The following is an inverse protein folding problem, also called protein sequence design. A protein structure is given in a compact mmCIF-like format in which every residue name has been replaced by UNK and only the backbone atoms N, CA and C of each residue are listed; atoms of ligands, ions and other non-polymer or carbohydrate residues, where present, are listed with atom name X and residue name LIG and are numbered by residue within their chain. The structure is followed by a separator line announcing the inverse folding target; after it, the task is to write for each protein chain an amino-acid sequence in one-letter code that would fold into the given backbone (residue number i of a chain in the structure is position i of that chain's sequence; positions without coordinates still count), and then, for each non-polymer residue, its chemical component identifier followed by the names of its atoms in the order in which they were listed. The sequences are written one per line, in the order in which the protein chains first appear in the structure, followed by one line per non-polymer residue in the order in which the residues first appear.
data_IF_888939894907
#
_entry.id   IF_888939894907
#
_cell.length_a   1.000
_cell.length_b   1.000
_cell.length_c   1.000
_cell.angle_alpha   90.00
_cell.angle_beta   90.00
_cell.angle_gamma   90.00
#
_symmetry.space_group_name_H-M   'P 1'
#
loop_
_entity.id
_entity.type
_entity.pdbx_description
1 polymer ?
#
# COMPACT_ATOMS: atom_id res chain seq x y z
N UNK A 1 1.28 -5.05 -14.86
CA UNK A 1 0.54 -5.15 -13.54
C UNK A 1 1.70 -4.78 -12.02
N UNK A 2 0.78 -3.99 -10.96
CA UNK A 2 1.81 -2.77 -10.45
C UNK A 2 1.63 -3.38 -8.59
N UNK A 3 2.56 -3.13 -8.23
CA UNK A 3 2.22 -3.83 -6.64
C UNK A 3 1.67 -2.05 -5.58
N UNK A 4 0.47 -2.28 -5.03
CA UNK A 4 -0.11 -1.17 -4.39
C UNK A 4 0.32 -1.52 -2.74
N UNK A 5 1.07 -0.84 -1.82
CA UNK A 5 0.93 -0.80 -0.23
C UNK A 5 -0.49 0.03 -0.11
N UNK A 6 -1.09 -0.93 0.86
CA UNK A 6 -2.33 0.14 1.42
C UNK A 6 -2.00 0.28 2.98
N UNK A 7 -2.12 1.15 3.88
CA UNK A 7 -1.70 1.19 5.08
C UNK A 7 -3.36 1.21 5.70
N UNK A 8 -3.94 -0.01 6.58
CA UNK A 8 -4.89 0.04 7.51
C UNK A 8 -4.81 0.48 8.18
N UNK A 9 -5.93 1.00 9.01
CA UNK A 9 -5.65 1.62 10.48
C UNK A 9 -5.78 0.33 11.35
N UNK A 10 -6.35 -0.50 10.86
CA UNK A 10 -6.49 -1.65 12.17
C UNK A 10 -4.89 -2.59 11.69
N UNK A 11 -4.58 -3.27 10.69
CA UNK A 11 -3.85 -4.01 10.13
C UNK A 11 -2.14 -3.67 9.88
N UNK A 12 -2.21 -2.54 9.75
CA UNK A 12 -0.65 -1.99 9.18
C UNK A 12 -0.86 -2.06 7.89
N UNK A 13 0.46 -2.03 6.86
CA UNK A 13 0.73 -2.19 5.82
C UNK A 13 0.12 -3.57 5.12
N UNK A 14 -0.31 -3.44 4.03
CA UNK A 14 -0.75 -4.67 3.19
C UNK A 14 -0.41 -4.77 1.48
N UNK A 15 0.10 -5.67 0.89
CA UNK A 15 0.72 -5.42 -0.51
C UNK A 15 -0.53 -5.90 -1.36
N UNK A 16 -1.83 -5.24 -2.34
CA UNK A 16 -1.99 -5.50 -3.36
C UNK A 16 -1.61 -5.67 -4.42
N UNK A 17 -1.50 -6.77 -5.61
CA UNK A 17 -1.23 -7.06 -6.56
C UNK A 17 -2.25 -6.57 -7.45
N UNK A 18 -2.21 -5.02 -8.22
CA UNK A 18 -3.56 -4.73 -8.80
C UNK A 18 -3.19 -3.91 -10.31
N UNK A 19 -3.58 -3.48 -11.40
CA UNK A 19 -3.65 -2.78 -12.49
C UNK A 19 -3.89 -1.36 -12.03
N UNK A 20 -5.07 -1.41 -11.47
CA UNK A 20 -5.42 -0.19 -10.73
C UNK A 20 -5.81 -0.04 -9.68
N UNK A 21 -6.37 1.35 -8.77
CA UNK A 21 -6.90 1.49 -8.01
C UNK A 21 -8.00 2.73 -8.12
N UNK A 22 -9.52 2.76 -7.69
CA UNK A 22 -10.20 3.63 -7.61
C UNK A 22 -10.44 3.70 -6.10
N UNK A 23 -10.84 5.10 -5.68
CA UNK A 23 -11.04 5.45 -3.97
C UNK A 23 -12.13 6.22 -4.19
N UNK A 24 -13.38 5.92 -3.91
CA UNK A 24 -14.56 6.46 -3.89
C UNK A 24 -14.75 6.66 -2.10
N UNK A 25 -15.55 8.12 -1.46
CA UNK A 25 -15.96 8.62 -0.56
C UNK A 25 -16.20 6.95 0.96
N UNK A 26 -17.04 6.10 0.40
CA UNK A 26 -16.90 5.06 0.97
C UNK A 26 -15.85 3.69 0.85
N UNK A 27 -15.17 3.42 -0.17
CA UNK A 27 -15.03 2.30 -0.58
C UNK A 27 -13.20 2.44 -1.33
N UNK A 28 -12.16 1.79 -1.04
CA UNK A 28 -11.12 1.39 -1.54
C UNK A 28 -11.15 0.48 -2.57
N UNK A 29 -11.06 0.06 -4.12
CA UNK A 29 -11.21 -0.87 -4.70
C UNK A 29 -9.76 -1.01 -5.23
N UNK A 30 -9.25 -2.02 -5.87
CA UNK A 30 -8.20 -2.82 -6.54
C UNK A 30 -8.98 -3.31 -7.55
N UNK A 31 -8.09 -3.37 -8.64
CA UNK A 31 -8.77 -3.77 -9.57
C UNK A 31 -8.02 -4.69 -10.61
N UNK A 32 -7.78 -5.77 -11.12
CA UNK A 32 -7.17 -6.75 -11.74
C UNK A 32 -7.75 -7.21 -13.37
N UNK A 33 -7.25 -5.88 -14.03
CA UNK A 33 -8.46 -6.18 -15.50
C UNK A 33 -9.62 -5.63 -15.02
N UNK A 34 -11.24 -6.36 -15.68
CA UNK A 34 -12.13 -6.03 -15.18
C UNK A 34 -12.56 -6.16 -13.51
N UNK A 35 -11.98 -7.22 -13.15
CA UNK A 35 -12.71 -7.60 -11.81
C UNK A 35 -11.88 -7.00 -10.85
N UNK A 36 -12.75 -6.99 -9.61
CA UNK A 36 -12.11 -6.51 -7.97
C UNK A 36 -11.66 -7.50 -7.86
N UNK A 37 -10.01 -7.23 -7.51
CA UNK A 37 -9.58 -8.39 -6.38
C UNK A 37 -9.41 -8.10 -4.94
N UNK A 38 -9.77 -6.71 -4.60
CA UNK A 38 -9.66 -6.13 -3.17
C UNK A 38 -10.25 -4.93 -3.35
N UNK A 39 -10.95 -4.92 -1.70
CA UNK A 39 -11.95 -3.72 -1.32
C UNK A 39 -12.03 -3.64 0.19
N UNK A 40 -11.52 -2.41 0.43
CA UNK A 40 -11.14 -2.17 1.63
C UNK A 40 -12.40 -0.72 2.07
N UNK A 41 -12.95 -0.56 3.33
CA UNK A 41 -13.95 0.84 3.27
C UNK A 41 -12.41 1.95 3.68
N UNK A 42 -12.88 3.18 3.17
CA UNK A 42 -12.03 4.44 3.28
C UNK A 42 -12.00 5.19 4.23
N UNK A 43 -12.81 4.49 5.14
CA UNK A 43 -12.30 5.04 6.66
C UNK A 43 -11.48 4.16 7.48
N UNK A 44 -10.93 3.22 6.98
CA UNK A 44 -9.89 2.22 7.36
C UNK A 44 -8.62 2.18 6.89
N UNK A 45 -8.76 2.91 5.78
CA UNK A 45 -7.80 3.33 4.81
C UNK A 45 -7.28 4.54 5.17
N UNK A 46 -5.64 4.65 5.89
CA UNK A 46 -5.16 5.41 6.04
C UNK A 46 -3.81 6.06 4.83
N UNK A 47 -3.60 5.21 4.14
CA UNK A 47 -2.24 5.70 2.95
C UNK A 47 -2.42 4.56 1.73
N UNK A 48 -2.51 4.90 0.70
CA UNK A 48 -2.42 3.98 -0.29
C UNK A 48 -1.04 4.69 -1.34
N UNK A 49 0.17 3.68 -1.38
CA UNK A 49 1.13 3.70 -2.38
C UNK A 49 1.20 2.88 -3.31
N UNK A 50 1.87 3.68 -4.58
CA UNK A 50 2.10 2.65 -5.83
C UNK A 50 4.05 2.35 -5.09
N UNK A 51 4.02 0.75 -4.93
CA UNK A 51 5.13 0.48 -4.94
C UNK A 51 5.68 -0.12 -6.67
N UNK A 52 6.41 0.68 -7.02
CA UNK A 52 6.74 0.82 -8.33
C UNK A 52 8.18 -0.70 -8.22
N UNK A 53 8.80 -0.76 -8.12
CA UNK A 53 9.60 -1.74 -7.33
C UNK A 53 9.19 -2.84 -6.91
N UNK A 54 10.00 -4.54 -8.05
CA UNK A 54 9.75 -5.77 -7.55
C UNK A 54 10.53 -5.49 -6.17
N UNK A 55 10.84 -6.71 -5.43
CA UNK A 55 11.45 -6.56 -4.14
C UNK A 55 12.91 -6.80 -4.43
N UNK A 56 13.71 -5.77 -4.72
CA UNK A 56 15.11 -5.43 -4.53
C UNK A 56 15.64 -5.77 -3.00
N UNK A 57 16.12 -6.19 -2.49
CA UNK A 57 16.26 -6.74 -0.70
C UNK A 57 16.81 -4.98 -0.88
N UNK A 58 16.59 -4.48 0.12
CA UNK A 58 16.56 -2.72 0.47
C UNK A 58 16.46 -2.39 2.02
N UNK A 59 16.84 -2.61 2.98
CA UNK A 59 16.90 -2.39 4.08
C UNK A 59 16.25 -1.37 4.59
N UNK A 60 14.89 -0.94 5.48
CA UNK A 60 14.50 0.07 6.09
C UNK A 60 15.38 0.40 6.89
N UNK A 61 16.85 1.07 6.49
CA UNK A 61 17.40 1.90 7.56
C UNK A 61 16.86 2.61 8.34
N UNK A 62 16.33 2.55 9.91
CA UNK A 62 16.09 3.06 10.61
C UNK A 62 17.71 3.93 10.54
N UNK A 63 17.26 5.74 10.39
CA UNK A 63 18.03 6.67 10.39
C UNK A 63 17.78 7.09 12.24
N UNK A 64 18.21 6.38 12.85
CA UNK A 64 18.76 6.49 13.91
C UNK A 64 19.95 7.25 14.15
N UNK A 65 20.63 8.39 13.39
CA UNK A 65 21.83 8.48 13.52
C UNK A 65 22.01 9.11 15.17
N UNK A 66 22.41 8.14 16.03
CA UNK A 66 22.84 8.20 17.45
C UNK A 66 23.99 9.68 17.20
N UNK A 67 24.07 10.47 17.95
CA UNK A 67 25.15 11.16 18.33
C UNK A 67 25.74 10.45 18.75
N UNK A 68 27.90 10.96 18.95
CA UNK A 68 29.06 10.67 19.46
C UNK A 68 29.73 11.45 18.77
N UNK A 69 30.14 12.35 19.78
CA UNK A 69 31.10 13.07 20.56
C UNK A 69 31.73 14.39 19.66
#
# INVERSE_FOLDING_TARGET
MKVYRVVLSSVGAVHVEADRYEGDDSLVRFFRGDSVIAEYPASSVKEVGETGHPPAGGGGFFSAHAGED
#
